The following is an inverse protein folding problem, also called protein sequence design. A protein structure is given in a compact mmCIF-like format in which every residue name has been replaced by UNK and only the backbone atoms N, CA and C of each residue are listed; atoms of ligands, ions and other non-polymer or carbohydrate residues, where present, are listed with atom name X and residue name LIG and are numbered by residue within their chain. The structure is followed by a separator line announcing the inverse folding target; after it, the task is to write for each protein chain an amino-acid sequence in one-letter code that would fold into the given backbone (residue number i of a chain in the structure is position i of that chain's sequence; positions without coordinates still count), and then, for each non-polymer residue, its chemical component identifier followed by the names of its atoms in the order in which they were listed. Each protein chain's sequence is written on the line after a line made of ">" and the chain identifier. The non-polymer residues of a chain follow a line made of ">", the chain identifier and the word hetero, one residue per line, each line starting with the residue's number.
data_IF_058851687141
#
_entry.id   IF_058851687141
#
_cell.length_a   1.000
_cell.length_b   1.000
_cell.length_c   1.000
_cell.angle_alpha   90.00
_cell.angle_beta   90.00
_cell.angle_gamma   90.00
#
_symmetry.space_group_name_H-M   'P 1'
#
loop_
_entity.id
_entity.type
_entity.pdbx_description
1 polymer ?
#
# COMPACT_ATOMS: atom_id res chain seq x y z
N UNK A 1 2.23 -11.33 23.61
CA UNK A 1 1.61 -10.39 24.25
C UNK A 1 0.19 -10.45 24.02
N UNK A 2 -1.02 -10.22 24.19
CA UNK A 2 -2.04 -10.31 23.65
C UNK A 2 -2.13 -8.79 23.34
N UNK A 3 -2.72 -8.47 21.36
CA UNK A 3 -2.50 -7.00 21.28
C UNK A 3 -3.82 -7.09 20.34
N UNK A 4 -4.82 -6.01 20.07
CA UNK A 4 -5.64 -5.28 19.55
C UNK A 4 -5.22 -4.41 18.70
N UNK A 5 -5.50 -4.78 17.28
CA UNK A 5 -5.14 -3.42 16.33
C UNK A 5 -6.52 -3.41 15.84
N UNK A 6 -7.19 -2.32 15.67
CA UNK A 6 -8.19 -1.50 14.68
C UNK A 6 -7.89 -0.92 13.61
N UNK A 7 -8.48 -1.65 12.62
CA UNK A 7 -8.41 -0.71 11.29
C UNK A 7 -7.65 -2.41 10.37
N UNK A 8 -7.77 -2.50 9.16
CA UNK A 8 -7.35 -3.72 8.51
C UNK A 8 -7.48 -2.84 7.27
N UNK A 9 -6.74 -1.71 7.27
CA UNK A 9 -5.69 -1.31 5.96
C UNK A 9 -4.31 -1.81 5.50
N UNK A 10 -3.27 -1.52 4.91
CA UNK A 10 -2.47 -1.81 4.22
C UNK A 10 -1.38 -1.90 6.04
N UNK A 11 -1.54 -0.77 6.79
CA UNK A 11 -0.47 -0.33 7.85
C UNK A 11 -1.11 -1.37 8.85
N UNK A 12 -2.48 -1.69 9.22
CA UNK A 12 -2.70 -2.67 10.23
C UNK A 12 -2.63 -4.29 10.13
N UNK A 13 -2.83 -4.75 9.01
CA UNK A 13 -1.93 -5.63 8.29
C UNK A 13 -1.04 -6.02 8.05
N UNK A 14 -0.06 -5.19 7.84
CA UNK A 14 1.41 -4.92 8.09
C UNK A 14 1.81 -5.46 9.67
N UNK A 15 1.75 -4.44 10.33
CA UNK A 15 1.44 -4.59 11.71
C UNK A 15 1.15 -5.75 12.69
N UNK A 16 0.00 -6.31 12.24
CA UNK A 16 -0.42 -7.35 12.64
C UNK A 16 0.33 -8.53 12.26
N UNK A 17 0.77 -8.61 11.35
CA UNK A 17 2.20 -9.80 10.29
C UNK A 17 3.01 -9.33 11.09
N UNK A 18 3.98 -8.57 11.62
CA UNK A 18 5.40 -8.17 12.46
C UNK A 18 4.88 -8.77 13.59
N UNK A 19 3.94 -8.20 14.38
CA UNK A 19 3.64 -8.66 15.69
C UNK A 19 3.30 -10.04 15.63
N UNK A 20 2.55 -10.50 14.69
CA UNK A 20 2.64 -12.32 15.14
C UNK A 20 3.90 -13.19 14.88
N UNK A 21 4.35 -12.82 13.95
CA UNK A 21 6.00 -13.29 13.56
C UNK A 21 6.61 -13.61 14.89
N UNK A 22 6.71 -11.83 15.77
CA UNK A 22 7.38 -12.12 16.93
C UNK A 22 6.40 -12.99 18.31
N UNK A 23 5.80 -14.11 17.75
CA UNK A 23 5.13 -14.76 18.96
C UNK A 23 3.58 -13.83 19.88
N UNK A 24 3.46 -12.61 19.19
CA UNK A 24 2.10 -12.12 20.15
C UNK A 24 1.04 -13.09 19.35
N UNK A 25 0.33 -12.74 20.23
CA UNK A 25 -1.71 -13.29 20.03
C UNK A 25 -2.29 -11.73 19.41
N UNK A 26 -2.64 -11.96 18.29
CA UNK A 26 -2.97 -10.45 17.60
C UNK A 26 -4.41 -11.01 17.06
N UNK A 27 -5.47 -9.73 17.60
CA UNK A 27 -6.09 -9.55 16.64
C UNK A 27 -6.80 -8.06 16.04
N UNK A 28 -7.07 -8.67 14.68
CA UNK A 28 -7.29 -6.90 14.09
C UNK A 28 -9.17 -6.96 13.95
N UNK A 29 -9.43 -5.79 14.26
CA UNK A 29 -10.74 -5.87 14.20
C UNK A 29 -11.01 -4.57 13.10
N UNK A 30 -11.83 -4.69 11.80
CA UNK A 30 -12.31 -4.15 10.83
C UNK A 30 -13.51 -3.69 10.55
N UNK A 31 -13.93 -2.14 10.88
CA UNK A 31 -15.32 -1.97 10.84
C UNK A 31 -15.93 -2.47 9.82
N UNK A 32 -15.67 -2.69 8.85
CA UNK A 32 -16.22 -3.10 7.19
C UNK A 32 -16.48 -4.43 7.22
N UNK A 33 -17.59 -4.89 6.41
CA UNK A 33 -17.98 -6.12 6.31
C UNK A 33 -16.70 -7.18 5.06
N UNK A 34 -15.84 -5.88 4.47
CA UNK A 34 -14.97 -7.16 3.36
C UNK A 34 -13.62 -6.05 3.95
N UNK A 35 -12.34 -6.57 3.51
CA UNK A 35 -11.22 -5.92 3.77
C UNK A 35 -10.93 -5.27 1.99
N UNK A 36 -10.51 -4.29 2.13
CA UNK A 36 -9.74 -3.75 0.69
C UNK A 36 -10.90 -3.20 -0.10
N UNK A 37 -11.18 -1.88 0.77
CA UNK A 37 -12.65 -0.99 -0.08
C UNK A 37 -12.07 0.72 0.54
N UNK A 38 -10.96 1.03 0.71
CA UNK A 38 -10.50 2.58 0.36
C UNK A 38 -10.33 2.82 -0.91
N UNK A 39 -10.72 3.76 -1.41
CA UNK A 39 -10.79 4.41 -2.95
C UNK A 39 -9.58 5.24 -2.49
N UNK A 40 -8.56 4.64 -3.23
CA UNK A 40 -6.64 4.85 -2.99
C UNK A 40 -6.36 4.71 -4.56
N UNK A 41 -5.57 5.98 -5.05
CA UNK A 41 -5.45 6.14 -6.65
C UNK A 41 -4.35 4.58 -6.76
N UNK A 42 -3.58 4.02 -5.72
CA UNK A 42 -2.66 2.46 -5.78
C UNK A 42 -1.29 3.03 -6.07
N UNK A 43 -1.07 4.62 -6.08
CA UNK A 43 -0.12 5.20 -6.38
C UNK A 43 1.18 5.31 -5.53
N UNK A 44 2.28 3.94 -5.47
CA UNK A 44 3.08 3.91 -4.53
C UNK A 44 4.29 3.60 -5.38
N UNK A 45 5.64 3.87 -3.86
CA UNK A 45 6.50 4.04 -4.59
C UNK A 45 6.89 2.04 -4.41
N UNK A 46 7.81 2.17 -5.46
CA UNK A 46 8.61 0.58 -5.62
C UNK A 46 9.48 0.03 -4.22
N UNK A 47 9.58 1.23 -3.33
CA UNK A 47 10.57 0.96 -1.63
C UNK A 47 9.26 0.09 -1.12
N UNK A 48 7.87 0.07 -1.22
CA UNK A 48 7.01 -0.82 -0.56
C UNK A 48 7.32 -2.52 -0.46
N UNK A 49 8.19 -2.74 -1.47
CA UNK A 49 8.96 -4.12 -1.81
C UNK A 49 9.98 -4.38 -0.74
N UNK A 50 10.10 -3.36 0.13
CA UNK A 50 11.29 -3.47 1.08
C UNK A 50 10.74 -3.76 2.74
N UNK A 51 9.48 -3.52 2.80
CA UNK A 51 8.87 -4.21 3.98
C UNK A 51 7.55 -5.33 3.57
N UNK A 52 7.60 -5.97 2.39
CA UNK A 52 6.93 -6.80 2.32
C UNK A 52 7.27 -7.56 1.05
N UNK A 53 6.55 -9.40 0.90
CA UNK A 53 7.19 -10.04 -0.19
C UNK A 53 6.48 -9.40 -1.27
N UNK A 54 7.35 -9.09 -2.41
CA UNK A 54 7.07 -8.16 -3.61
C UNK A 54 6.20 -9.82 -4.61
N UNK A 55 5.08 -8.87 -4.64
CA UNK A 55 3.97 -9.81 -6.12
C UNK A 55 3.40 -8.95 -7.04
N UNK A 56 4.39 -9.12 -8.04
CA UNK A 56 4.59 -8.48 -9.24
C UNK A 56 2.72 -8.38 -9.86
N UNK A 57 1.95 -9.63 -9.86
CA UNK A 57 0.34 -9.52 -9.62
C UNK A 57 -0.44 -8.11 -9.60
N UNK A 58 -0.16 -7.45 -8.38
CA UNK A 58 -0.66 -6.67 -7.54
C UNK A 58 0.11 -5.70 -8.54
N UNK A 59 0.95 -5.11 -9.54
CA UNK A 59 0.90 -4.13 -10.49
C UNK A 59 0.39 -4.04 -11.60
N UNK A 60 -0.49 -2.86 -11.52
CA UNK A 60 -1.00 -2.33 -12.81
C UNK A 60 -0.63 -1.81 -14.14
N UNK A 61 0.17 -0.72 -13.24
CA UNK A 61 0.87 0.02 -14.16
C UNK A 61 2.13 0.38 -13.68
N UNK A 62 3.36 1.08 -14.20
CA UNK A 62 4.30 1.71 -14.36
C UNK A 62 4.34 3.22 -14.13
N UNK A 63 4.35 4.27 -13.55
CA UNK A 63 4.36 6.23 -13.83
C UNK A 63 6.25 5.98 -13.86
N UNK A 64 6.60 6.22 -14.89
CA UNK A 64 7.59 7.10 -14.92
C UNK A 64 8.29 8.67 -14.78
N UNK A 65 7.39 9.39 -14.95
CA UNK A 65 7.32 10.71 -14.88
C UNK A 65 6.09 11.65 -14.23
N UNK A 66 5.96 12.37 -13.33
CA UNK A 66 4.58 13.74 -13.74
C UNK A 66 4.61 14.63 -14.02
N UNK A 67 3.56 14.93 -14.12
CA UNK A 67 3.58 16.40 -15.02
C UNK A 67 3.33 17.67 -13.76
N UNK A 68 3.67 18.83 -13.33
CA UNK A 68 3.24 19.42 -12.37
C UNK A 68 2.70 21.03 -13.16
N UNK A 69 1.60 21.21 -13.12
CA UNK A 69 0.96 22.10 -14.08
C UNK A 69 0.92 23.60 -12.95
N UNK A 70 1.39 24.55 -13.12
CA UNK A 70 1.34 25.84 -12.46
C UNK A 70 0.38 26.92 -13.47
N UNK A 71 -0.19 27.80 -13.16
CA UNK A 71 -0.80 28.51 -14.34
C UNK A 71 -0.41 28.76 -15.65
N UNK A 72 0.94 29.41 -15.92
CA UNK A 72 1.71 29.41 -16.91
C UNK A 72 2.74 28.61 -17.03
N UNK A 73 2.44 27.39 -16.47
CA UNK A 73 3.80 26.52 -16.98
C UNK A 73 3.80 25.22 -16.91
N UNK A 74 4.22 24.09 -17.30
CA UNK A 74 3.91 22.65 -16.69
C UNK A 74 5.68 22.63 -16.49
N UNK A 75 5.64 21.83 -15.99
CA UNK A 75 7.27 21.36 -15.61
C UNK A 75 6.93 19.40 -15.48
N UNK A 76 7.64 18.74 -16.54
CA UNK A 76 7.75 17.90 -16.46
C UNK A 76 8.86 17.22 -15.69
N UNK A 77 8.20 16.01 -14.70
CA UNK A 77 9.23 15.38 -13.72
C UNK A 77 10.05 14.24 -14.10
N UNK A 78 10.90 13.60 -14.39
CA UNK A 78 11.30 12.28 -14.89
C UNK A 78 11.50 11.85 -13.29
N UNK A 79 10.93 10.70 -13.15
CA UNK A 79 11.34 9.91 -12.10
C UNK A 79 12.67 8.77 -11.98
N UNK A 80 13.74 8.69 -10.95
CA UNK A 80 14.65 8.23 -11.55
C UNK A 80 14.64 6.68 -11.49
N UNK A 81 13.35 6.33 -10.57
CA UNK A 81 12.73 4.92 -10.14
C UNK A 81 11.05 5.22 -10.62
N UNK A 82 10.67 4.29 -10.97
CA UNK A 82 9.18 4.35 -11.64
C UNK A 82 8.43 4.54 -10.13
N UNK A 83 7.48 4.72 -10.20
CA UNK A 83 6.10 4.65 -9.02
C UNK A 83 5.69 3.56 -10.18
N UNK A 84 4.84 2.72 -8.94
CA UNK A 84 3.80 1.68 -9.41
C UNK A 84 2.02 2.27 -9.23
N UNK A 85 1.52 1.68 -10.27
CA UNK A 85 0.03 1.92 -9.70
C UNK A 85 -0.18 0.18 -9.02
N UNK A 86 -0.75 0.31 -7.73
CA UNK A 86 -1.31 -1.11 -7.39
C UNK A 86 -2.72 -1.57 -7.62
N UNK A 87 -3.49 -2.22 -7.47
CA UNK A 87 -4.39 -2.79 -7.01
C UNK A 87 -4.52 -2.76 -5.24
N UNK A 88 -5.04 -1.63 -4.70
CA UNK A 88 -5.42 -1.61 -3.21
C UNK A 88 -6.13 -2.76 -2.70
N UNK A 89 -7.29 -2.72 -3.74
CA UNK A 89 -8.36 -4.12 -3.07
C UNK A 89 -7.75 -5.36 -3.29
N UNK A 90 -6.73 -5.33 -4.28
CA UNK A 90 -5.99 -6.98 -4.21
C UNK A 90 -5.10 -6.85 -2.97
N UNK A 91 -4.42 -5.60 -2.89
CA UNK A 91 -2.96 -5.54 -2.09
C UNK A 91 -3.91 -6.02 -0.36
N UNK A 92 -4.62 -5.16 0.14
CA UNK A 92 -5.03 -4.91 1.13
C UNK A 92 -5.66 -6.91 1.82
N UNK A 93 -5.78 -7.32 1.04
CA UNK A 93 -6.34 -8.92 0.98
C UNK A 93 -4.54 -9.96 1.17
N UNK A 94 -3.74 -9.49 0.52
CA UNK A 94 -2.26 -10.43 0.45
C UNK A 94 -1.89 -10.54 1.35
#
# INVERSE_FOLDING_TARGET
>A
MKVAIVGCGITGAYLGWQLAEKGNDVTIFEKRDKIGKEVCSGLISERLWTFIPKNEKLIKNKVNYCRVNFPNKTITLKFKIPFIVLSHAEMDKY
#
